data_IF_578156383161
#
_entry.id   IF_578156383161
#
_cell.length_a   1.000
_cell.length_b   1.000
_cell.length_c   1.000
_cell.angle_alpha   90.00
_cell.angle_beta   90.00
_cell.angle_gamma   90.00
#
_symmetry.space_group_name_H-M   'P 1'
#
loop_
_entity.id
_entity.type
_entity.pdbx_description
1 polymer ?
#
# COMPACT_ATOMS: atom_id res chain seq x y z
N UNK A 1 46.07 1.41 31.20
CA UNK A 1 46.34 0.89 29.90
C UNK A 1 45.70 0.21 28.90
N UNK A 2 44.16 -0.01 29.45
CA UNK A 2 43.40 -1.29 28.10
C UNK A 2 42.47 -0.73 27.26
N UNK A 3 41.82 0.76 28.00
CA UNK A 3 40.87 1.19 27.49
C UNK A 3 40.77 1.92 25.88
N UNK A 4 42.25 1.87 25.26
CA UNK A 4 42.78 2.55 23.86
C UNK A 4 42.68 1.23 23.24
N UNK A 5 43.32 0.36 22.93
CA UNK A 5 42.43 -0.94 22.20
C UNK A 5 41.13 -1.57 21.83
N UNK A 6 40.39 -1.60 22.35
CA UNK A 6 39.15 -1.77 22.31
C UNK A 6 38.48 -0.81 21.33
N UNK A 7 39.13 0.74 21.39
CA UNK A 7 38.68 1.64 20.35
C UNK A 7 38.59 1.30 18.81
N UNK A 8 40.38 1.23 18.98
CA UNK A 8 40.88 0.99 17.36
C UNK A 8 40.63 -0.02 16.91
N UNK A 9 40.23 -1.11 17.65
CA UNK A 9 39.28 -2.56 17.01
C UNK A 9 38.14 -2.28 16.44
N UNK A 10 37.33 -1.62 16.95
CA UNK A 10 35.97 -1.12 16.72
C UNK A 10 36.21 -0.15 15.33
N UNK A 11 37.00 0.69 15.66
CA UNK A 11 37.13 1.68 14.25
C UNK A 11 37.50 1.07 13.08
N UNK A 12 38.35 -0.09 13.01
CA UNK A 12 39.13 -0.85 11.77
C UNK A 12 37.41 -1.95 11.55
N UNK A 13 36.75 -2.31 12.93
CA UNK A 13 35.62 -3.27 12.09
C UNK A 13 34.48 -2.24 11.19
N UNK A 14 34.57 -1.25 11.50
CA UNK A 14 33.37 -0.21 10.83
C UNK A 14 34.20 0.18 9.53
N UNK A 15 35.32 0.52 9.85
CA UNK A 15 36.22 0.74 7.89
C UNK A 15 35.71 -0.48 6.72
N UNK A 16 36.26 -1.84 7.45
CA UNK A 16 36.33 -3.15 7.05
C UNK A 16 34.57 -3.17 6.66
N UNK A 17 33.91 -3.16 7.48
CA UNK A 17 32.18 -2.84 7.04
C UNK A 17 31.98 -2.01 5.84
N UNK A 18 32.29 -0.89 6.02
CA UNK A 18 32.43 0.23 5.06
C UNK A 18 32.52 -0.23 3.88
N UNK A 19 34.26 -0.65 3.73
CA UNK A 19 34.86 -1.61 2.18
C UNK A 19 34.12 -2.85 1.34
N UNK A 20 33.78 -3.73 2.85
CA UNK A 20 32.97 -4.60 2.13
C UNK A 20 31.17 -4.40 1.77
N UNK A 21 30.62 -3.11 2.22
CA UNK A 21 29.41 -2.56 1.74
C UNK A 21 29.92 -1.90 0.27
N UNK A 22 31.04 -1.41 0.47
CA UNK A 22 31.23 -0.02 -1.21
C UNK A 22 31.30 -1.41 -2.21
N UNK A 23 31.99 -2.30 -2.02
CA UNK A 23 32.90 -3.36 -2.99
C UNK A 23 31.53 -4.39 -3.20
N UNK A 24 30.29 -4.61 -2.61
CA UNK A 24 29.24 -5.23 -2.50
C UNK A 24 28.08 -4.36 -3.15
N UNK A 25 27.90 -3.19 -3.22
CA UNK A 25 27.11 -2.18 -3.60
C UNK A 25 27.75 -2.06 -5.31
N UNK A 26 29.12 -2.01 -4.92
CA UNK A 26 29.85 -1.78 -6.96
C UNK A 26 29.60 -3.15 -7.59
N UNK A 27 29.72 -4.66 -7.16
CA UNK A 27 29.37 -5.46 -7.77
C UNK A 27 27.87 -5.25 -7.83
N UNK A 28 27.01 -5.44 -7.44
CA UNK A 28 25.80 -5.50 -7.38
C UNK A 28 25.04 -4.57 -8.32
N UNK A 29 25.24 -3.08 -8.38
CA UNK A 29 25.36 -2.34 -9.43
C UNK A 29 24.86 -2.85 -10.62
N UNK A 30 26.39 -3.27 -11.27
CA UNK A 30 26.76 -4.10 -12.21
C UNK A 30 25.53 -5.00 -12.46
N UNK A 31 24.69 -5.21 -11.64
CA UNK A 31 23.37 -6.55 -11.59
C UNK A 31 22.25 -5.92 -12.09
N UNK A 32 21.77 -4.90 -12.02
CA UNK A 32 20.98 -4.50 -12.03
C UNK A 32 20.66 -3.01 -13.28
N UNK A 33 21.28 -3.64 -14.57
CA UNK A 33 20.88 -2.88 -15.80
C UNK A 33 19.70 -3.43 -15.61
N UNK A 34 18.83 -4.53 -15.90
CA UNK A 34 18.02 -5.26 -16.36
C UNK A 34 16.46 -5.32 -15.21
N UNK A 35 16.80 -4.77 -13.61
CA UNK A 35 15.50 -4.67 -12.92
C UNK A 35 14.70 -3.29 -13.34
N UNK A 36 13.72 -3.25 -13.41
CA UNK A 36 12.39 -2.56 -13.46
C UNK A 36 12.11 -2.60 -12.11
N UNK A 37 12.24 -1.63 -11.64
CA UNK A 37 12.17 -1.17 -9.72
C UNK A 37 11.32 -0.06 -9.78
N UNK A 38 10.29 -0.35 -9.34
CA UNK A 38 9.24 0.64 -8.84
C UNK A 38 9.07 1.04 -7.38
N UNK A 39 9.13 2.40 -7.01
CA UNK A 39 9.44 2.83 -5.47
C UNK A 39 8.42 3.38 -5.34
N UNK A 40 7.16 3.43 -4.21
CA UNK A 40 6.16 4.08 -3.76
C UNK A 40 6.53 4.28 -2.16
N UNK A 41 6.43 5.60 -1.83
CA UNK A 41 6.39 6.40 -0.78
C UNK A 41 5.24 7.01 -0.35
N UNK A 42 4.59 6.55 0.99
CA UNK A 42 3.69 7.57 1.57
C UNK A 42 3.68 8.00 2.95
N UNK A 43 4.36 8.81 3.52
CA UNK A 43 4.44 8.96 4.73
C UNK A 43 5.74 8.40 5.66
N UNK A 44 4.85 7.34 6.26
CA UNK A 44 6.38 6.31 7.03
C UNK A 44 6.34 5.03 6.52
N UNK A 45 5.47 4.72 5.19
CA UNK A 45 5.47 3.83 4.74
C UNK A 45 5.77 3.35 2.96
N UNK A 46 6.67 2.89 2.70
CA UNK A 46 7.08 2.75 1.52
C UNK A 46 7.15 1.25 0.83
N UNK A 47 6.68 1.16 -0.58
CA UNK A 47 6.58 -0.31 -1.13
C UNK A 47 7.57 -0.34 -2.52
N UNK A 48 8.55 -1.38 -2.57
CA UNK A 48 9.16 -1.69 -3.58
C UNK A 48 9.10 -2.81 -4.30
N UNK A 49 8.54 -2.61 -5.53
CA UNK A 49 7.93 -3.86 -6.57
C UNK A 49 9.34 -3.95 -8.00
N UNK A 50 9.65 -4.58 -7.93
CA UNK A 50 10.10 -5.28 -9.31
C UNK A 50 9.50 -6.65 -9.99
N UNK A 51 9.54 -7.11 -11.02
CA UNK A 51 9.44 -7.56 -12.15
C UNK A 51 10.47 -8.99 -12.13
N UNK A 52 10.74 -9.48 -10.33
CA UNK A 52 12.05 -10.58 -10.63
C UNK A 52 11.85 -11.70 -9.46
N UNK A 53 12.57 -12.22 -9.57
CA UNK A 53 12.98 -13.71 -8.54
C UNK A 53 13.32 -13.06 -7.17
N UNK A 54 12.44 -13.95 -5.73
CA UNK A 54 12.40 -13.46 -4.84
C UNK A 54 13.86 -13.49 -4.11
N UNK A 55 14.72 -14.18 -4.90
CA UNK A 55 16.23 -14.50 -4.46
C UNK A 55 16.96 -12.44 -4.74
N UNK A 56 16.28 -12.08 -5.77
CA UNK A 56 17.03 -10.50 -6.28
C UNK A 56 15.88 -9.32 -4.68
N UNK A 57 14.91 -9.83 -4.46
CA UNK A 57 14.43 -9.12 -3.64
C UNK A 57 14.94 -9.17 -2.03
N UNK A 58 15.40 -10.19 -1.73
CA UNK A 58 16.43 -10.50 -0.40
C UNK A 58 17.44 -9.64 -1.04
N UNK A 59 18.58 -9.75 -2.03
CA UNK A 59 19.61 -9.05 -2.10
C UNK A 59 19.24 -7.30 -1.87
N UNK A 60 18.38 -7.00 -2.50
CA UNK A 60 17.44 -5.57 -2.01
C UNK A 60 17.81 -5.33 -0.71
N UNK A 61 16.28 -6.17 -0.36
CA UNK A 61 16.09 -6.15 1.31
C UNK A 61 17.74 -5.68 2.29
N UNK A 62 18.53 -6.67 1.42
CA UNK A 62 19.96 -6.41 2.64
C UNK A 62 20.51 -5.37 2.28
N UNK A 63 20.44 -4.70 0.46
CA UNK A 63 21.02 -3.30 0.33
C UNK A 63 20.24 -2.09 0.86
N UNK A 64 19.05 -2.30 1.32
CA UNK A 64 18.36 -1.30 1.89
C UNK A 64 18.86 -0.90 3.70
N UNK A 65 18.97 -1.98 4.55
CA UNK A 65 18.92 -2.35 5.55
C UNK A 65 20.74 -1.59 5.76
N UNK A 66 21.60 -1.85 5.05
CA UNK A 66 23.21 -1.49 4.82
C UNK A 66 22.73 0.19 4.48
N UNK A 67 22.38 0.15 3.61
CA UNK A 67 22.09 1.42 3.61
C UNK A 67 21.86 2.39 4.63
N UNK A 68 20.69 2.05 4.98
CA UNK A 68 20.28 2.93 6.35
C UNK A 68 21.01 3.30 6.91
N UNK A 69 21.46 1.62 7.53
CA UNK A 69 22.88 2.05 8.79
C UNK A 69 24.08 2.86 8.19
N UNK A 70 24.32 2.80 7.27
CA UNK A 70 25.38 3.43 6.65
C UNK A 70 25.20 4.91 6.52
N UNK A 71 24.32 5.09 6.09
CA UNK A 71 23.75 6.70 5.28
C UNK A 71 22.96 7.61 6.34
N UNK A 72 21.69 6.84 7.06
CA UNK A 72 21.35 7.75 8.03
C UNK A 72 22.33 6.95 9.52
N UNK A 73 22.89 6.38 9.80
CA UNK A 73 23.00 5.72 10.75
C UNK A 73 21.86 5.02 12.36
N UNK A 74 20.72 4.69 10.67
CA UNK A 74 20.09 4.74 11.39
C UNK A 74 19.61 2.98 11.88
N UNK A 75 19.36 2.49 12.65
CA UNK A 75 19.36 0.81 12.90
C UNK A 75 17.67 0.19 11.88
N UNK A 76 17.35 0.27 10.53
CA UNK A 76 16.58 -0.64 10.62
C UNK A 76 16.45 -1.79 11.18
N UNK A 77 14.90 -2.66 11.49
CA UNK A 77 14.43 -3.45 11.92
C UNK A 77 14.21 -4.44 10.89
N UNK A 78 15.47 -6.00 10.26
CA UNK A 78 15.10 -6.20 8.91
C UNK A 78 13.67 -6.93 9.02
N UNK A 79 13.17 -7.52 10.42
CA UNK A 79 12.28 -8.37 9.79
C UNK A 79 10.90 -7.40 9.40
N UNK A 80 10.70 -6.21 9.94
CA UNK A 80 9.66 -5.61 9.66
C UNK A 80 9.59 -5.58 7.70
N UNK A 81 10.74 -5.75 7.46
CA UNK A 81 10.61 -5.18 5.58
C UNK A 81 10.19 -7.40 4.98
N UNK A 82 8.56 -7.27 4.85
CA UNK A 82 8.10 -8.53 4.74
C UNK A 82 8.41 -8.11 3.17
N UNK A 83 8.81 -9.51 2.20
CA UNK A 83 8.78 -9.57 1.00
C UNK A 83 7.37 -10.53 0.43
N UNK A 84 6.78 -9.97 -0.03
CA UNK A 84 5.65 -11.15 -0.82
C UNK A 84 5.57 -11.20 -2.12
N UNK A 85 4.92 -12.10 -2.24
CA UNK A 85 4.66 -12.30 -4.21
C UNK A 85 3.44 -12.00 -4.17
N UNK A 86 3.42 -10.96 -5.08
CA UNK A 86 1.73 -10.66 -5.30
C UNK A 86 0.98 -11.02 -5.88
N UNK A 87 1.16 -11.95 -6.89
CA UNK A 87 0.48 -12.97 -7.55
C UNK A 87 -0.41 -13.63 -6.84
N UNK A 88 0.05 -14.39 -5.55
CA UNK A 88 -1.00 -15.20 -4.66
C UNK A 88 -1.07 -14.24 -3.25
N UNK A 89 -0.82 -12.63 -3.18
CA UNK A 89 -1.04 -11.92 -2.03
C UNK A 89 -1.67 -10.67 -2.04
N UNK A 90 -2.40 -10.44 -1.00
CA UNK A 90 -2.60 -9.29 -1.11
C UNK A 90 -1.97 -8.17 -0.25
N UNK A 91 -1.67 -7.24 -0.12
CA UNK A 91 -1.30 -5.93 0.31
C UNK A 91 -2.01 -4.76 0.92
N UNK A 92 -1.74 -4.02 1.98
CA UNK A 92 -2.76 -2.90 2.36
C UNK A 92 -2.07 -2.00 2.17
N UNK A 93 -2.01 -0.91 1.38
CA UNK A 93 -1.50 0.47 1.46
C UNK A 93 -2.10 1.15 1.11
N UNK A 94 -2.06 2.73 1.91
CA UNK A 94 -3.02 4.14 1.12
C UNK A 94 -4.41 4.29 1.80
N UNK A 95 -4.69 2.70 2.83
CA UNK A 95 -5.93 2.95 3.12
C UNK A 95 -6.81 1.61 1.94
N UNK A 96 -6.16 1.16 1.06
CA UNK A 96 -6.39 0.20 -0.21
C UNK A 96 -5.91 -1.04 0.63
N UNK A 97 -6.81 -2.14 -0.41
CA UNK A 97 -6.58 -3.30 -0.40
C UNK A 97 -5.92 -3.30 -1.79
N UNK A 98 -4.55 -3.74 -2.10
CA UNK A 98 -3.96 -3.91 -3.55
C UNK A 98 -3.58 -6.04 -3.74
N UNK A 99 -4.39 -6.26 -5.11
CA UNK A 99 -4.06 -7.36 -5.53
C UNK A 99 -4.02 -7.34 -6.95
N UNK A 100 -3.28 -8.44 -7.29
CA UNK A 100 -3.19 -8.72 -8.65
C UNK A 100 -4.15 -9.66 -8.54
N UNK A 101 -5.11 -9.24 -10.31
CA UNK A 101 -6.28 -10.43 -10.76
C UNK A 101 -5.42 -10.85 -11.80
N UNK A 102 -5.96 -11.96 -11.89
CA UNK A 102 -5.23 -13.09 -12.96
C UNK A 102 -6.64 -13.20 -14.11
N UNK A 103 -7.39 -12.08 -14.93
CA UNK A 103 -8.29 -12.09 -16.20
C UNK A 103 -7.78 -12.74 -17.61
N UNK A 104 -7.98 -13.92 -17.83
CA UNK A 104 -8.33 -14.07 -18.66
C UNK A 104 -9.43 -14.02 -19.78
N UNK A 105 -8.84 -12.74 -20.79
CA UNK A 105 -9.80 -12.33 -21.66
C UNK A 105 -9.94 -13.44 -23.48
N UNK A 106 -10.57 -13.98 -23.45
CA UNK A 106 -11.17 -15.47 -24.54
C UNK A 106 -11.72 -14.34 -25.54
N UNK A 107 -10.19 -14.64 -27.05
CA UNK A 107 -10.87 -13.73 -28.05
C UNK A 107 -11.52 -14.37 -29.26
N UNK A 108 -12.33 -14.49 -29.64
CA UNK A 108 -12.40 -15.73 -30.99
C UNK A 108 -12.22 -14.80 -32.09
N UNK A 109 -11.11 -15.45 -32.63
CA UNK A 109 -10.15 -14.63 -34.44
C UNK A 109 -11.11 -15.65 -35.15
N UNK A 110 -12.05 -15.04 -36.24
CA UNK A 110 -12.57 -15.83 -37.04
C UNK A 110 -11.78 -15.66 -38.50
N UNK A 111 -10.58 -16.16 -38.91
CA UNK A 111 -10.33 -16.14 -40.26
C UNK A 111 -11.77 -16.68 -41.54
N UNK A 112 -11.35 -16.74 -42.61
CA UNK A 112 -12.21 -17.41 -43.66
C UNK A 112 -13.12 -18.02 -43.78
N UNK A 113 -11.98 -19.28 -42.91
CA UNK A 113 -13.13 -20.84 -42.90
C UNK A 113 -12.74 -21.33 -41.67
N UNK A 114 -11.84 -20.67 -40.68
CA UNK A 114 -11.32 -21.22 -39.26
C UNK A 114 -11.94 -20.39 -38.39
N UNK A 115 -12.40 -20.74 -37.35
CA UNK A 115 -12.17 -20.35 -35.66
C UNK A 115 -11.40 -20.48 -34.70
N UNK A 116 -10.82 -19.31 -34.61
CA UNK A 116 -10.13 -20.09 -33.29
C UNK A 116 -10.15 -19.19 -31.87
N UNK A 117 -9.76 -19.78 -30.66
CA UNK A 117 -10.09 -19.31 -29.65
C UNK A 117 -9.04 -19.01 -28.95
N UNK A 118 -8.70 -17.50 -28.92
CA UNK A 118 -7.56 -17.93 -28.10
C UNK A 118 -7.23 -16.91 -26.82
N UNK A 119 -7.05 -17.36 -26.01
CA UNK A 119 -7.28 -16.93 -24.41
C UNK A 119 -5.69 -15.87 -23.91
N UNK A 120 -6.34 -14.42 -24.04
CA UNK A 120 -5.34 -13.71 -23.42
C UNK A 120 -4.90 -13.64 -21.84
N UNK A 121 -3.97 -13.73 -21.33
CA UNK A 121 -3.86 -13.57 -19.42
C UNK A 121 -3.22 -12.35 -19.77
N UNK A 122 -4.04 -11.22 -18.98
CA UNK A 122 -3.77 -9.83 -18.63
C UNK A 122 -3.59 -10.02 -16.89
N UNK A 123 -3.07 -9.73 -16.43
CA UNK A 123 -2.56 -8.99 -15.11
C UNK A 123 -2.74 -8.02 -14.81
N UNK A 124 -3.96 -7.67 -14.25
CA UNK A 124 -4.70 -6.00 -13.92
C UNK A 124 -4.87 -5.88 -12.14
N UNK A 125 -4.34 -5.01 -11.79
CA UNK A 125 -4.25 -4.61 -10.07
C UNK A 125 -5.42 -4.15 -10.07
N UNK A 126 -5.82 -4.44 -9.21
CA UNK A 126 -7.42 -4.18 -8.61
C UNK A 126 -6.99 -3.66 -6.88
N UNK A 127 -7.43 -2.51 -6.87
CA UNK A 127 -7.60 -1.76 -5.83
C UNK A 127 -9.13 -2.04 -5.16
N UNK A 128 -9.36 -2.77 -3.54
CA UNK A 128 -10.06 -2.87 -3.34
C UNK A 128 -10.11 -1.93 -1.56
N UNK A 129 -11.03 -1.25 -1.83
CA UNK A 129 -11.14 -0.48 -0.42
C UNK A 129 -11.84 -1.24 0.81
N UNK A 130 -10.98 -1.11 1.97
CA UNK A 130 -11.70 -2.14 2.90
C UNK A 130 -12.68 -1.73 4.00
N UNK A 131 -14.18 -2.17 3.57
CA UNK A 131 -14.96 -1.89 4.00
C UNK A 131 -15.46 -2.18 5.24
N UNK A 132 -14.67 -2.99 6.23
CA UNK A 132 -14.91 -2.66 7.80
C UNK A 132 -13.97 -1.62 8.41
N UNK A 133 -12.71 -1.25 7.80
CA UNK A 133 -12.24 0.04 8.32
C UNK A 133 -12.45 0.96 8.55
N UNK A 134 -13.33 1.22 7.19
CA UNK A 134 -14.48 2.48 7.20
C UNK A 134 -15.14 2.89 8.10
N UNK A 135 -16.36 1.17 7.70
CA UNK A 135 -17.66 0.89 8.93
C UNK A 135 -16.71 1.67 10.02
N UNK A 136 -15.63 0.83 10.89
CA UNK A 136 -15.52 0.78 11.79
C UNK A 136 -14.53 2.48 12.50
N UNK A 137 -14.17 2.79 11.41
CA UNK A 137 -13.65 4.62 11.38
C UNK A 137 -15.15 5.54 11.36
N UNK A 138 -16.20 5.33 10.87
CA UNK A 138 -16.97 6.06 10.56
C UNK A 138 -18.27 6.04 12.22
N UNK A 139 -17.64 4.48 12.50
CA UNK A 139 -18.33 4.34 13.61
C UNK A 139 -17.81 4.81 15.12
N UNK A 140 -16.52 4.99 14.89
CA UNK A 140 -15.54 5.94 16.17
C UNK A 140 -16.09 7.41 15.93
N UNK A 141 -16.66 7.68 14.80
CA UNK A 141 -16.89 9.15 14.71
C UNK A 141 -18.68 9.30 15.05
N UNK A 142 -18.87 8.41 15.43
CA UNK A 142 -20.73 7.88 16.09
C UNK A 142 -21.59 8.40 14.53
N UNK A 143 -20.74 8.16 13.50
CA UNK A 143 -21.86 7.94 12.16
C UNK A 143 -22.71 6.89 11.85
N UNK A 144 -22.00 5.94 12.50
CA UNK A 144 -23.25 4.41 12.74
C UNK A 144 -22.50 3.93 13.69
N UNK A 145 -23.81 2.29 13.86
CA UNK A 145 -23.18 1.47 14.75
C UNK A 145 -21.47 0.26 13.92
N UNK A 146 -21.51 -0.39 15.06
CA UNK A 146 -19.74 -1.48 14.43
C UNK A 146 -20.71 -1.78 13.43
N UNK A 147 -21.49 -2.37 13.25
CA UNK A 147 -22.80 -3.24 12.05
C UNK A 147 -22.71 -2.57 10.57
N UNK A 148 -22.98 -1.08 10.90
CA UNK A 148 -23.09 -0.23 9.47
C UNK A 148 -24.08 0.02 9.67
N UNK A 149 -24.65 0.00 10.95
CA UNK A 149 -26.35 1.07 10.70
C UNK A 149 -26.22 2.49 11.48
N UNK A 150 -26.69 3.11 10.23
CA UNK A 150 -26.56 5.08 10.39
C UNK A 150 -27.00 5.31 11.96
N UNK A 151 -26.75 5.88 12.55
CA UNK A 151 -27.17 6.54 13.99
C UNK A 151 -27.57 8.15 13.51
N UNK A 152 -28.26 8.85 14.20
CA UNK A 152 -28.27 10.25 14.01
C UNK A 152 -27.11 11.16 14.94
N UNK A 153 -26.85 12.28 14.19
CA UNK A 153 -25.49 13.20 15.23
C UNK A 153 -26.29 14.22 16.01
N UNK A 154 -26.52 14.08 17.55
CA UNK A 154 -27.49 15.28 18.22
C UNK A 154 -26.42 15.94 18.64
N UNK A 155 -24.87 15.86 18.33
CA UNK A 155 -23.91 16.91 18.62
C UNK A 155 -23.66 17.82 17.92
N UNK A 156 -24.62 17.86 16.90
CA UNK A 156 -24.37 18.95 15.56
C UNK A 156 -26.02 19.94 15.71
N UNK A 157 -27.01 19.50 16.68
CA UNK A 157 -28.12 20.20 16.73
C UNK A 157 -28.69 20.98 16.82
N UNK A 158 -27.25 21.99 17.38
CA UNK A 158 -26.89 23.10 17.84
C UNK A 158 -26.71 24.16 16.45
N UNK A 159 -26.56 23.58 15.30
CA UNK A 159 -26.69 24.45 14.18
C UNK A 159 -27.70 24.11 13.17
N UNK A 160 -27.30 25.26 12.18
CA UNK A 160 -28.37 25.46 11.30
C UNK A 160 -28.47 23.83 10.58
N UNK A 161 -30.15 23.64 9.78
CA UNK A 161 -30.01 23.01 9.14
C UNK A 161 -29.26 22.91 7.85
N UNK A 162 -29.00 23.77 6.75
CA UNK A 162 -27.93 24.42 5.93
C UNK A 162 -26.80 24.14 6.48
N UNK A 163 -25.68 24.33 7.86
CA UNK A 163 -24.85 23.81 7.98
C UNK A 163 -24.72 22.34 8.29
N UNK A 164 -25.52 21.88 9.04
CA UNK A 164 -25.77 19.85 8.89
C UNK A 164 -25.21 19.48 7.62
N UNK A 165 -26.04 20.15 6.88
CA UNK A 165 -26.16 19.38 5.05
C UNK A 165 -24.92 19.50 4.67
N UNK A 166 -24.08 20.74 5.12
CA UNK A 166 -22.80 21.19 4.36
C UNK A 166 -21.83 20.17 4.22
N UNK A 167 -21.90 20.15 5.95
CA UNK A 167 -21.19 19.45 6.73
C UNK A 167 -20.79 17.78 6.31
N UNK A 168 -22.36 17.06 6.02
CA UNK A 168 -22.49 16.22 5.68
C UNK A 168 -21.79 16.03 3.81
N UNK A 169 -22.21 16.96 3.21
CA UNK A 169 -21.90 17.06 2.19
C UNK A 169 -20.17 17.03 1.61
N UNK A 170 -20.13 17.59 2.35
CA UNK A 170 -17.76 18.12 2.50
C UNK A 170 -17.97 16.58 2.64
N UNK A 171 -18.18 15.26 3.99
CA UNK A 171 -17.39 14.28 4.50
C UNK A 171 -17.88 13.49 3.31
N UNK A 172 -18.86 13.38 2.56
CA UNK A 172 -19.65 12.46 1.66
C UNK A 172 -18.09 12.36 0.41
N UNK A 173 -18.03 14.23 0.09
CA UNK A 173 -17.41 14.57 -1.40
C UNK A 173 -15.94 13.79 -1.24
N UNK A 174 -15.51 14.23 0.11
CA UNK A 174 -14.12 13.65 0.80
C UNK A 174 -13.86 12.41 0.34
N UNK A 175 -14.68 11.43 1.10
CA UNK A 175 -14.84 9.92 0.96
C UNK A 175 -14.74 9.66 -0.31
N UNK A 176 -15.65 9.91 -1.00
CA UNK A 176 -15.72 9.71 -2.80
C UNK A 176 -14.76 10.35 -3.08
N UNK A 177 -14.30 11.01 -3.52
CA UNK A 177 -12.67 11.69 -4.12
C UNK A 177 -11.67 10.94 -3.69
N UNK A 178 -11.23 10.38 -2.39
CA UNK A 178 -10.29 9.73 -2.17
C UNK A 178 -10.34 8.46 -2.40
N UNK A 179 -11.55 7.76 -2.78
CA UNK A 179 -11.83 6.13 -2.99
C UNK A 179 -12.59 6.16 -4.10
N UNK A 180 -12.46 7.36 -5.22
CA UNK A 180 -12.70 6.77 -6.34
C UNK A 180 -12.05 6.57 -7.79
N UNK A 181 -10.91 6.30 -7.10
CA UNK A 181 -10.20 5.06 -7.87
C UNK A 181 -9.95 3.29 -7.69
N UNK A 182 -11.70 2.56 -6.68
CA UNK A 182 -11.44 1.52 -6.11
C UNK A 182 -12.48 1.09 -7.46
N UNK A 183 -12.11 -0.46 -7.63
CA UNK A 183 -12.13 -1.21 -8.34
C UNK A 183 -13.74 -1.58 -8.04
N UNK A 184 -13.93 -1.37 -7.17
CA UNK A 184 -15.54 -2.34 -6.48
C UNK A 184 -16.26 -0.87 -5.48
N UNK A 185 -16.87 -0.43 -6.80
CA UNK A 185 -17.66 1.36 -6.44
C UNK A 185 -18.93 0.97 -5.57
N UNK A 186 -19.76 -0.54 -5.04
CA UNK A 186 -20.25 -0.54 -3.83
C UNK A 186 -20.40 -0.43 -2.47
N UNK A 187 -18.87 -0.49 -2.21
CA UNK A 187 -18.61 0.24 -1.06
C UNK A 187 -19.04 1.60 -0.83
N UNK A 188 -18.57 2.61 -1.67
CA UNK A 188 -18.93 4.00 -1.56
C UNK A 188 -20.35 4.13 -1.82
N UNK A 189 -21.30 3.19 -2.58
CA UNK A 189 -22.78 3.65 -2.34
C UNK A 189 -23.14 2.87 -0.85
N UNK A 190 -22.65 2.51 -0.33
CA UNK A 190 -23.10 1.59 1.14
C UNK A 190 -23.16 2.67 2.36
N UNK A 191 -22.13 3.33 1.97
CA UNK A 191 -21.18 4.15 2.90
C UNK A 191 -22.12 5.87 2.56
N UNK A 192 -22.19 5.99 1.64
CA UNK A 192 -23.21 7.07 1.39
C UNK A 192 -24.33 7.28 1.29
N UNK A 193 -25.05 6.15 1.53
CA UNK A 193 -26.44 5.64 2.20
C UNK A 193 -26.47 5.73 3.23
N UNK A 194 -25.11 4.93 4.02
CA UNK A 194 -24.85 5.38 5.84
C UNK A 194 -25.38 7.01 5.80
N UNK A 195 -24.25 7.86 5.52
CA UNK A 195 -23.92 8.74 5.64
C UNK A 195 -25.17 10.01 5.40
N UNK A 196 -26.14 9.25 4.18
CA UNK A 196 -27.26 10.03 4.28
C UNK A 196 -28.68 9.84 5.14
N UNK A 197 -28.58 8.74 5.83
CA UNK A 197 -29.45 8.12 6.70
C UNK A 197 -29.25 8.71 8.02
N UNK A 198 -27.97 9.19 8.28
CA UNK A 198 -27.63 9.76 9.52
C UNK A 198 -28.06 11.24 9.97
N UNK A 199 -27.70 11.70 8.18
CA UNK A 199 -28.30 13.42 8.03
C UNK A 199 -29.89 13.46 8.17
N UNK A 200 -30.34 12.54 7.69
CA UNK A 200 -31.76 12.76 7.96
C UNK A 200 -32.05 12.54 9.23
N UNK A 201 -31.31 11.82 10.04
CA UNK A 201 -31.55 11.64 11.35
C UNK A 201 -31.01 12.64 12.53
N UNK A 202 -30.25 13.55 12.10
CA UNK A 202 -29.95 14.51 12.92
C UNK A 202 -30.26 15.63 12.96
#
# INVERSE_FOLDING_TARGET
SGVFLERTHFYVKIEHLIVVCCNSFHKILCFLKDTFMHYVRYQGKAILASKGTLILMNKWKFHLVNFWQSYFHFWSQPYRIHIKQLSNYSFSFLGYFSSVLENHLVVRNKMLENSFIINIMTHRLYTIVPVMSLIGSLSKAQFCTVLGHPISKPIWTDLSDSDIIDRFCRICRNLCRYHSGSSKKQVLYRIKYILRLSCART
#
